data_IF_142971462868
#
_entry.id   IF_142971462868
#
_cell.length_a   1.000
_cell.length_b   1.000
_cell.length_c   1.000
_cell.angle_alpha   90.00
_cell.angle_beta   90.00
_cell.angle_gamma   90.00
#
_symmetry.space_group_name_H-M   'P 1'
#
loop_
_entity.id
_entity.type
_entity.pdbx_description
1 polymer ?
#
# COMPACT_ATOMS: atom_id res chain seq x y z
N UNK A 1 47.10 -22.85 23.89
CA UNK A 1 46.77 -22.88 23.10
C UNK A 1 46.23 -21.85 22.53
N UNK A 2 46.60 -21.50 21.27
CA UNK A 2 46.41 -20.20 20.80
C UNK A 2 45.12 -20.22 19.40
N UNK A 3 44.36 -19.52 20.12
CA UNK A 3 43.00 -19.11 19.75
C UNK A 3 43.45 -18.46 18.52
N UNK A 4 42.96 -19.55 17.18
CA UNK A 4 42.85 -18.91 15.40
C UNK A 4 42.35 -17.42 15.58
N UNK A 5 42.77 -16.56 15.33
CA UNK A 5 42.54 -15.38 14.45
C UNK A 5 41.60 -15.33 13.58
N UNK A 6 40.01 -15.21 14.07
CA UNK A 6 39.01 -14.83 13.06
C UNK A 6 37.60 -15.59 13.19
N UNK A 7 37.62 -16.26 14.79
CA UNK A 7 35.98 -16.91 15.41
C UNK A 7 36.09 -15.91 16.44
N UNK A 8 35.48 -14.56 16.20
CA UNK A 8 34.65 -14.09 16.86
C UNK A 8 33.45 -14.37 17.15
N UNK A 9 32.88 -14.69 18.77
CA UNK A 9 31.59 -15.44 18.84
C UNK A 9 30.59 -14.71 17.77
N UNK A 10 29.28 -15.05 17.58
CA UNK A 10 28.22 -14.40 16.80
C UNK A 10 27.78 -12.91 17.42
N UNK A 11 27.69 -13.56 18.85
CA UNK A 11 27.85 -12.00 20.32
C UNK A 11 28.86 -11.12 19.61
N UNK A 12 29.91 -11.32 19.56
CA UNK A 12 30.98 -9.47 19.41
C UNK A 12 31.13 -9.43 18.15
N UNK A 13 30.49 -10.21 17.01
CA UNK A 13 30.17 -9.51 15.29
C UNK A 13 29.21 -9.10 15.40
N UNK A 14 27.91 -9.09 16.65
CA UNK A 14 26.91 -8.63 16.45
C UNK A 14 26.87 -7.01 17.20
N UNK A 15 27.67 -7.23 18.33
CA UNK A 15 27.75 -6.42 19.09
C UNK A 15 28.92 -4.96 18.38
N UNK A 16 29.96 -5.34 18.01
CA UNK A 16 30.68 -4.45 16.55
C UNK A 16 30.19 -3.81 16.06
N UNK A 17 28.62 -4.50 15.33
CA UNK A 17 27.54 -3.93 14.42
C UNK A 17 27.02 -2.71 14.89
N UNK A 18 26.95 -3.14 16.32
CA UNK A 18 26.05 -2.09 17.25
C UNK A 18 26.85 -0.95 17.59
N UNK A 19 27.64 -1.11 18.02
CA UNK A 19 28.92 0.21 18.77
C UNK A 19 29.40 0.87 17.29
N UNK A 20 29.02 0.46 16.45
CA UNK A 20 29.85 1.10 14.93
C UNK A 20 28.10 1.96 14.54
N UNK A 21 27.32 0.94 14.50
CA UNK A 21 25.97 2.37 14.66
C UNK A 21 25.38 3.26 15.48
N UNK A 22 26.38 3.32 16.68
CA UNK A 22 25.88 4.08 17.73
C UNK A 22 26.75 5.24 17.38
N UNK A 23 27.65 5.29 17.42
CA UNK A 23 28.98 6.18 17.27
C UNK A 23 28.65 7.12 15.56
N UNK A 24 27.59 6.79 14.72
CA UNK A 24 27.15 7.89 13.72
C UNK A 24 26.41 8.88 14.00
N UNK A 25 26.85 10.41 13.64
CA UNK A 25 26.25 11.10 13.82
C UNK A 25 25.12 11.62 13.08
N UNK A 26 23.97 11.77 13.70
CA UNK A 26 22.59 12.58 13.53
C UNK A 26 21.98 12.39 11.64
N UNK A 27 22.27 12.34 10.79
CA UNK A 27 21.73 12.34 9.59
C UNK A 27 21.37 11.20 8.85
N UNK A 28 21.35 10.41 9.49
CA UNK A 28 21.07 9.23 8.84
C UNK A 28 20.44 8.20 10.23
N UNK A 29 20.11 8.24 11.06
CA UNK A 29 19.36 7.40 12.06
C UNK A 29 18.59 6.06 11.55
N UNK A 30 17.61 6.68 10.79
CA UNK A 30 16.94 5.53 10.46
C UNK A 30 17.86 5.08 9.47
N UNK A 31 18.37 5.18 8.28
CA UNK A 31 19.28 3.99 7.51
C UNK A 31 20.34 3.24 7.70
N UNK A 32 20.91 3.89 9.25
CA UNK A 32 21.95 3.25 10.02
C UNK A 32 20.97 2.37 10.73
N UNK A 33 20.31 2.22 11.67
CA UNK A 33 19.69 1.35 12.50
C UNK A 33 18.78 0.11 10.98
N UNK A 34 18.75 0.46 9.82
CA UNK A 34 17.96 -0.26 8.59
C UNK A 34 19.22 -1.54 8.77
N UNK A 35 20.42 -0.35 8.64
CA UNK A 35 21.48 -1.19 7.87
C UNK A 35 21.90 -2.50 9.09
N UNK A 36 21.98 -1.08 10.16
CA UNK A 36 22.37 -2.55 11.51
C UNK A 36 21.46 -3.86 11.50
N UNK A 37 20.28 -3.36 11.73
CA UNK A 37 19.10 -4.81 11.89
C UNK A 37 19.25 -5.92 10.39
N UNK A 38 19.40 -5.15 9.15
CA UNK A 38 20.25 -6.49 8.13
C UNK A 38 21.10 -6.76 8.76
N UNK A 39 22.41 -5.98 8.79
CA UNK A 39 23.60 -6.93 9.32
C UNK A 39 23.35 -7.99 9.91
N UNK A 40 22.49 -7.67 11.33
CA UNK A 40 21.99 -8.41 12.36
C UNK A 40 21.30 -10.15 11.99
N UNK A 41 20.03 -9.27 10.95
CA UNK A 41 19.82 -10.16 10.35
C UNK A 41 20.91 -11.24 9.61
N UNK A 42 21.79 -10.81 8.84
CA UNK A 42 22.72 -11.41 7.82
C UNK A 42 23.94 -12.26 9.13
N UNK A 43 24.33 -12.06 9.94
CA UNK A 43 24.94 -12.98 10.88
C UNK A 43 24.04 -14.05 11.44
N UNK A 44 23.00 -13.86 11.93
CA UNK A 44 21.92 -14.68 12.27
C UNK A 44 21.82 -16.07 11.49
N UNK A 45 21.80 -15.36 10.25
CA UNK A 45 21.47 -16.68 9.04
C UNK A 45 22.61 -17.17 8.59
N UNK A 46 24.00 -16.73 8.34
CA UNK A 46 25.22 -17.11 8.37
C UNK A 46 25.25 -18.13 9.63
N UNK A 47 25.42 -17.77 10.54
CA UNK A 47 25.82 -18.50 11.57
C UNK A 47 24.67 -19.92 11.76
N UNK A 48 23.67 -19.96 11.55
CA UNK A 48 22.19 -21.14 11.32
C UNK A 48 22.82 -21.99 10.07
N UNK A 49 23.47 -21.42 9.24
CA UNK A 49 24.00 -22.33 7.96
C UNK A 49 25.17 -22.83 8.44
N UNK A 50 26.05 -21.88 9.18
CA UNK A 50 27.16 -22.79 9.46
C UNK A 50 27.21 -24.40 10.90
N UNK A 51 25.88 -23.68 11.10
CA UNK A 51 24.99 -24.54 12.43
C UNK A 51 24.74 -25.83 12.25
N UNK A 52 24.22 -26.39 10.77
CA UNK A 52 23.24 -26.66 9.99
C UNK A 52 23.17 -28.59 10.31
N UNK A 53 24.38 -28.90 10.90
CA UNK A 53 24.66 -29.92 11.63
C UNK A 53 24.28 -30.52 12.52
N UNK A 54 23.72 -29.24 13.46
CA UNK A 54 22.86 -29.42 14.72
C UNK A 54 21.19 -28.99 14.91
N UNK A 55 20.32 -29.41 14.31
CA UNK A 55 19.07 -28.74 14.46
C UNK A 55 18.46 -28.15 15.51
N UNK A 56 19.49 -28.93 17.12
CA UNK A 56 18.67 -28.44 18.13
C UNK A 56 19.16 -27.30 18.81
N UNK A 57 20.35 -26.46 17.49
CA UNK A 57 20.31 -25.02 18.31
C UNK A 57 19.71 -23.82 17.97
N UNK A 58 18.99 -23.77 17.02
CA UNK A 58 18.34 -22.66 16.53
C UNK A 58 17.18 -21.73 17.39
N UNK A 59 16.97 -22.72 18.09
CA UNK A 59 15.67 -21.74 19.66
C UNK A 59 16.58 -21.04 20.14
N UNK A 60 17.83 -21.98 20.85
CA UNK A 60 18.01 -21.39 22.42
C UNK A 60 18.82 -20.35 21.54
N UNK A 61 19.42 -20.17 20.50
CA UNK A 61 20.41 -19.45 20.21
C UNK A 61 20.04 -17.89 20.07
N UNK A 62 18.98 -17.84 19.26
CA UNK A 62 17.93 -16.93 19.30
C UNK A 62 17.71 -16.58 21.22
N UNK A 63 17.42 -16.55 21.86
CA UNK A 63 16.79 -16.81 23.16
C UNK A 63 18.24 -15.98 24.13
N UNK A 64 18.90 -17.07 24.11
CA UNK A 64 20.49 -16.54 24.14
C UNK A 64 20.90 -15.30 23.74
N UNK A 65 20.99 -15.26 22.44
CA UNK A 65 21.51 -13.96 21.89
C UNK A 65 20.50 -12.62 22.56
N UNK A 66 19.80 -13.04 22.07
CA UNK A 66 18.21 -12.03 23.00
C UNK A 66 18.63 -11.73 24.72
N UNK A 67 18.82 -12.25 24.92
CA UNK A 67 19.20 -12.27 26.62
C UNK A 67 20.61 -11.32 26.96
N UNK A 68 21.57 -11.71 26.15
CA UNK A 68 22.68 -10.94 25.67
C UNK A 68 22.51 -9.60 25.66
N UNK A 69 22.39 -9.26 23.93
CA UNK A 69 21.96 -7.99 23.60
C UNK A 69 21.08 -7.16 24.56
N UNK A 70 19.85 -8.09 24.43
CA UNK A 70 19.07 -6.67 25.99
C UNK A 70 19.73 -6.06 26.88
N UNK A 71 20.38 -7.20 27.75
CA UNK A 71 21.03 -6.44 28.84
C UNK A 71 22.35 -5.41 28.50
N UNK A 72 22.98 -5.31 27.58
CA UNK A 72 23.94 -4.66 26.76
C UNK A 72 23.37 -3.34 26.02
N UNK A 73 22.45 -3.57 25.42
CA UNK A 73 21.55 -2.73 24.53
C UNK A 73 20.45 -1.90 24.67
N UNK A 74 19.58 -2.81 25.83
CA UNK A 74 18.51 -2.26 25.66
C UNK A 74 17.41 -3.34 24.91
N UNK A 75 15.81 -2.40 25.38
CA UNK A 75 14.59 -3.77 24.68
C UNK A 75 14.80 -3.76 23.05
N UNK A 76 15.59 -3.34 22.36
CA UNK A 76 14.99 -3.60 20.93
C UNK A 76 15.55 -5.06 20.12
N UNK A 77 16.05 -5.68 21.19
CA UNK A 77 16.67 -7.22 20.91
C UNK A 77 15.86 -8.29 21.21
N UNK A 78 14.72 -8.16 21.32
CA UNK A 78 13.78 -9.02 21.97
C UNK A 78 13.86 -10.55 21.20
N UNK A 79 13.49 -11.38 21.17
CA UNK A 79 13.86 -13.29 20.34
C UNK A 79 12.55 -12.82 19.29
N UNK A 80 11.51 -12.08 19.28
CA UNK A 80 10.60 -11.57 18.11
C UNK A 80 11.34 -10.37 17.24
N UNK A 81 11.93 -9.28 17.87
CA UNK A 81 13.36 -8.56 16.89
C UNK A 81 14.03 -9.04 16.63
N UNK A 82 14.70 -10.07 16.99
CA UNK A 82 16.12 -11.09 16.22
C UNK A 82 15.37 -11.38 14.90
N UNK A 83 14.30 -12.75 15.31
CA UNK A 83 12.92 -12.83 13.99
C UNK A 83 12.74 -12.47 12.82
N UNK A 84 12.60 -10.89 13.10
CA UNK A 84 12.52 -9.93 12.13
C UNK A 84 13.29 -9.50 11.45
N UNK A 85 14.88 -9.07 12.11
CA UNK A 85 16.03 -8.67 11.66
C UNK A 85 16.78 -10.17 10.60
N UNK A 86 16.43 -11.27 11.25
CA UNK A 86 16.79 -12.69 10.41
C UNK A 86 15.68 -12.97 9.52
N UNK A 87 14.94 -12.32 9.30
CA UNK A 87 13.72 -12.48 8.17
C UNK A 87 13.59 -10.88 7.48
N UNK A 88 14.04 -10.18 7.49
CA UNK A 88 14.77 -8.84 7.12
C UNK A 88 15.61 -9.50 6.03
N UNK A 89 16.86 -10.17 6.44
CA UNK A 89 17.63 -10.33 5.62
C UNK A 89 17.18 -11.49 4.76
N UNK A 90 16.71 -12.30 4.62
CA UNK A 90 16.64 -13.27 3.43
C UNK A 90 15.25 -12.75 2.97
N UNK A 91 14.31 -11.41 2.79
CA UNK A 91 13.71 -11.14 1.88
C UNK A 91 13.99 -9.96 1.56
N UNK A 92 14.99 -9.14 1.72
CA UNK A 92 15.89 -8.25 1.08
C UNK A 92 17.71 -8.32 0.93
N UNK A 93 17.84 -9.29 -0.01
CA UNK A 93 19.53 -9.85 -0.13
C UNK A 93 19.93 -9.11 -0.04
N UNK A 94 19.77 -8.16 -1.13
CA UNK A 94 20.32 -7.35 -1.72
C UNK A 94 20.23 -5.67 -1.76
N UNK A 95 19.15 -5.58 -0.52
CA UNK A 95 19.23 -4.28 0.16
C UNK A 95 20.60 -3.74 0.68
N UNK A 96 21.77 -4.51 0.99
CA UNK A 96 22.76 -3.65 0.85
C UNK A 96 23.65 -4.42 0.24
N UNK A 97 24.04 -3.89 -1.00
CA UNK A 97 25.30 -4.20 -1.91
C UNK A 97 26.58 -4.94 -0.88
N UNK A 98 27.11 -6.02 -1.68
CA UNK A 98 28.59 -6.52 -1.37
C UNK A 98 29.14 -4.98 -2.37
N UNK A 99 30.22 -4.34 -1.22
CA UNK A 99 31.11 -3.73 -1.74
C UNK A 99 31.94 -4.44 -2.78
N UNK A 100 32.31 -4.07 -3.87
CA UNK A 100 33.01 -5.02 -4.70
C UNK A 100 34.61 -5.48 -3.78
N UNK A 101 34.65 -6.54 -3.41
CA UNK A 101 36.30 -7.14 -2.42
C UNK A 101 36.74 -6.92 -3.67
N UNK A 102 38.18 -5.63 -3.68
CA UNK A 102 39.15 -6.03 -4.64
C UNK A 102 39.93 -6.99 -4.50
N UNK A 103 40.17 -7.83 -4.98
CA UNK A 103 41.17 -9.44 -5.18
C UNK A 103 42.41 -8.16 -5.15
N UNK A 104 42.94 -8.48 -3.81
CA UNK A 104 43.94 -8.25 -3.70
C UNK A 104 44.71 -9.59 -3.42
N UNK A 105 45.00 -10.25 -4.91
CA UNK A 105 45.95 -11.39 -4.96
C UNK A 105 47.17 -12.11 -3.14
N UNK A 106 46.15 -12.36 -2.86
CA UNK A 106 47.07 -13.78 -2.13
C UNK A 106 45.89 -14.17 -0.92
N UNK A 107 46.00 -15.06 -1.10
CA UNK A 107 45.46 -15.85 -0.40
C UNK A 107 45.03 -16.17 1.69
N UNK A 108 44.05 -14.45 1.77
CA UNK A 108 43.80 -14.43 2.64
C UNK A 108 41.96 -14.57 2.85
N UNK A 109 41.59 -15.14 3.51
CA UNK A 109 40.28 -15.48 3.78
C UNK A 109 39.72 -13.92 4.21
N UNK A 110 38.37 -13.85 3.42
CA UNK A 110 37.93 -12.27 3.65
C UNK A 110 37.54 -11.89 5.33
N UNK A 111 38.41 -10.98 5.84
CA UNK A 111 37.95 -10.70 7.47
C UNK A 111 36.51 -9.74 6.75
N UNK A 112 35.48 -10.45 7.68
CA UNK A 112 34.36 -10.12 8.24
C UNK A 112 34.51 -8.28 8.51
N UNK A 113 33.26 -7.87 7.97
CA UNK A 113 32.84 -6.36 7.85
C UNK A 113 33.47 -5.66 9.42
N UNK A 114 34.61 -5.37 9.54
CA UNK A 114 34.78 -4.70 10.41
C UNK A 114 34.28 -3.38 10.87
N UNK A 115 34.25 -2.61 11.89
CA UNK A 115 33.83 -0.87 11.90
C UNK A 115 34.27 -0.33 10.46
N UNK A 116 35.76 -0.52 9.78
CA UNK A 116 36.31 0.01 8.98
C UNK A 116 34.71 -0.16 7.61
N UNK A 117 34.19 -1.19 7.36
CA UNK A 117 33.14 -1.69 6.19
C UNK A 117 32.45 -0.78 6.53
N UNK A 118 31.92 -0.09 7.67
CA UNK A 118 30.64 0.21 8.05
C UNK A 118 30.79 1.94 7.92
N UNK A 119 32.32 2.43 7.87
CA UNK A 119 32.52 3.67 7.81
C UNK A 119 32.68 3.74 6.33
N UNK A 120 32.79 2.79 5.69
CA UNK A 120 33.20 3.01 3.97
C UNK A 120 31.33 2.50 3.65
N UNK A 121 31.04 1.97 3.97
CA UNK A 121 29.59 2.32 4.10
C UNK A 121 28.79 3.74 4.17
N UNK A 122 29.44 4.49 4.73
CA UNK A 122 29.26 5.72 5.65
C UNK A 122 29.56 6.61 4.27
N UNK A 123 31.05 6.50 3.84
CA UNK A 123 31.13 7.39 3.10
C UNK A 123 30.62 6.68 1.32
N UNK A 124 30.51 5.58 1.08
CA UNK A 124 29.54 5.43 -0.07
C UNK A 124 28.26 5.71 -0.10
N UNK A 125 27.25 5.52 0.95
CA UNK A 125 26.00 5.64 1.08
C UNK A 125 25.39 6.96 1.90
N UNK A 126 26.32 7.94 1.87
CA UNK A 126 26.21 9.44 2.44
C UNK A 126 27.24 10.28 1.92
N UNK A 127 28.05 10.07 1.05
CA UNK A 127 28.54 10.72 -0.08
C UNK A 127 27.78 10.97 -1.51
N UNK A 128 27.48 12.04 -1.03
CA UNK A 128 26.84 12.76 -2.67
C UNK A 128 26.14 11.74 -3.72
N UNK A 129 25.53 11.50 -3.35
CA UNK A 129 24.76 10.34 -4.44
C UNK A 129 23.51 10.81 -3.52
N UNK A 130 22.84 11.73 -4.51
CA UNK A 130 21.03 11.86 -4.18
C UNK A 130 20.73 10.93 -4.93
N UNK A 131 20.50 10.23 -4.90
CA UNK A 131 19.80 8.76 -5.93
C UNK A 131 18.12 9.88 -6.29
N UNK A 132 18.48 10.19 -7.16
CA UNK A 132 16.67 10.68 -7.82
C UNK A 132 15.75 9.43 -7.62
N UNK A 133 14.84 10.00 -6.86
CA UNK A 133 13.52 8.95 -6.45
C UNK A 133 13.54 8.13 -7.95
N UNK A 134 13.89 8.37 -9.18
CA UNK A 134 13.22 8.22 -10.36
C UNK A 134 14.72 6.80 -10.58
N UNK A 135 15.68 6.86 -10.00
CA UNK A 135 16.12 5.28 -9.70
C UNK A 135 16.78 4.54 -8.67
N UNK A 136 15.59 4.56 -7.74
CA UNK A 136 15.70 3.81 -6.74
C UNK A 136 14.61 2.62 -7.52
N UNK A 137 15.23 1.42 -7.08
CA UNK A 137 14.74 0.02 -7.03
C UNK A 137 13.53 -0.54 -6.27
N UNK A 138 12.45 -1.05 -5.86
CA UNK A 138 12.31 -1.91 -4.63
C UNK A 138 13.54 -2.55 -4.39
N UNK A 139 13.01 -3.41 -3.10
CA UNK A 139 14.64 -4.17 -2.45
C UNK A 139 15.85 -3.15 -2.59
N UNK A 140 15.52 -1.96 -2.56
CA UNK A 140 16.96 -1.24 -2.29
C UNK A 140 16.84 -0.63 -1.30
N UNK A 141 18.13 0.16 -0.32
CA UNK A 141 18.04 0.68 0.76
C UNK A 141 17.28 2.30 0.41
N UNK A 142 16.44 2.48 0.99
CA UNK A 142 15.90 3.88 0.74
C UNK A 142 15.67 4.94 2.21
N UNK A 143 16.23 6.05 2.35
CA UNK A 143 16.27 6.94 3.36
C UNK A 143 15.17 7.16 4.03
N UNK A 144 13.64 7.29 3.11
CA UNK A 144 12.63 7.62 4.10
C UNK A 144 12.21 5.95 4.35
N UNK A 145 12.74 4.85 3.68
CA UNK A 145 11.89 4.12 4.47
C UNK A 145 12.65 3.41 5.90
N UNK A 146 11.95 3.73 7.33
CA UNK A 146 12.74 3.54 8.35
C UNK A 146 12.44 1.93 9.07
N UNK A 147 12.87 1.72 10.03
CA UNK A 147 12.70 0.22 10.45
C UNK A 147 11.21 -0.45 10.79
N UNK A 148 10.83 0.71 11.33
CA UNK A 148 9.00 0.77 11.74
C UNK A 148 8.40 0.28 10.30
N UNK A 149 8.92 0.94 9.41
CA UNK A 149 7.80 0.32 7.98
C UNK A 149 8.30 -1.01 6.99
N UNK A 150 9.55 -1.29 7.06
CA UNK A 150 9.94 -2.69 7.13
C UNK A 150 9.52 -3.67 7.75
N UNK A 151 9.07 -3.33 9.01
CA UNK A 151 8.13 -4.32 9.89
C UNK A 151 6.87 -5.42 9.96
N UNK A 152 6.54 -4.15 8.85
CA UNK A 152 5.23 -3.80 8.24
C UNK A 152 4.96 -4.72 7.17
N UNK A 153 6.14 -4.43 6.08
CA UNK A 153 6.04 -4.81 4.99
C UNK A 153 6.84 -6.35 4.95
N UNK A 154 7.25 -6.83 6.22
CA UNK A 154 8.13 -8.27 5.91
C UNK A 154 6.90 -9.17 7.01
N UNK A 155 5.30 -8.69 7.03
CA UNK A 155 4.16 -9.12 7.08
C UNK A 155 3.61 -9.29 6.09
N UNK A 156 3.68 -8.70 4.82
CA UNK A 156 3.50 -9.14 3.33
C UNK A 156 4.14 -10.39 2.71
N UNK A 157 3.25 -11.69 2.88
CA UNK A 157 3.33 -12.77 2.32
C UNK A 157 4.20 -12.65 0.55
N UNK A 158 3.38 -11.92 0.04
CA UNK A 158 3.43 -11.76 -1.56
C UNK A 158 4.20 -11.01 -1.94
N UNK A 159 5.83 -11.18 -2.62
CA UNK A 159 6.87 -10.19 -3.31
C UNK A 159 5.98 -8.75 -3.77
N UNK A 160 5.13 -9.16 -5.19
CA UNK A 160 4.49 -8.43 -5.70
C UNK A 160 3.72 -7.48 -4.72
N UNK A 161 3.36 -7.90 -3.89
CA UNK A 161 1.78 -7.02 -2.73
C UNK A 161 2.95 -6.34 -1.95
N UNK A 162 4.34 -6.82 -1.51
CA UNK A 162 5.21 -6.08 -0.95
C UNK A 162 6.05 -5.07 -1.47
N UNK A 163 6.33 -4.78 -3.13
CA UNK A 163 6.75 -4.09 -3.91
C UNK A 163 6.03 -3.40 -3.68
N UNK A 164 4.54 -3.32 -4.06
CA UNK A 164 3.62 -2.46 -4.50
C UNK A 164 4.19 -1.28 -3.02
N UNK A 165 3.69 -1.97 -1.85
CA UNK A 165 3.32 -1.33 -0.85
C UNK A 165 4.87 -0.24 -0.44
N UNK A 166 6.10 -0.88 -0.39
CA UNK A 166 7.24 -0.14 -0.45
C UNK A 166 6.94 1.51 -1.21
N UNK A 167 6.69 0.99 -2.56
CA UNK A 167 6.71 2.01 -3.61
C UNK A 167 5.83 2.84 -3.17
N UNK A 168 3.95 2.73 -2.63
CA UNK A 168 3.21 3.65 -2.43
C UNK A 168 3.83 4.56 -0.81
N UNK A 169 4.28 3.71 -0.23
CA UNK A 169 4.65 3.99 0.96
C UNK A 169 5.61 5.35 1.05
N UNK A 170 6.62 5.27 0.02
CA UNK A 170 7.63 6.28 -0.96
C UNK A 170 6.71 7.70 -1.10
N UNK A 171 5.92 7.28 -1.94
CA UNK A 171 5.52 8.29 -3.14
C UNK A 171 4.62 9.27 -2.13
N UNK A 172 3.50 8.61 -1.46
CA UNK A 172 2.98 9.02 -0.25
C UNK A 172 3.50 9.69 0.61
N UNK A 173 4.04 9.20 1.69
CA UNK A 173 5.51 9.62 2.17
C UNK A 173 4.10 8.76 3.75
N UNK A 174 3.84 7.91 3.87
CA UNK A 174 3.18 6.98 4.62
C UNK A 174 4.08 7.32 5.91
N UNK A 175 3.30 7.26 7.14
CA UNK A 175 4.01 6.67 8.18
C UNK A 175 3.52 5.00 8.36
N UNK A 176 4.05 4.59 9.58
CA UNK A 176 4.12 2.65 9.87
C UNK A 176 2.43 2.55 10.25
N UNK A 177 1.67 4.07 10.58
CA UNK A 177 0.20 3.42 11.07
C UNK A 177 -0.41 3.27 9.66
N UNK A 178 -0.10 4.43 8.63
CA UNK A 178 -0.56 4.10 7.74
C UNK A 178 -0.98 3.17 6.63
N UNK A 179 1.06 2.39 6.67
CA UNK A 179 1.51 1.74 5.96
C UNK A 179 0.72 0.38 6.37
N UNK A 180 0.40 0.12 7.80
CA UNK A 180 -0.17 -0.53 8.47
C UNK A 180 -1.69 -0.80 7.94
N UNK A 181 -2.66 0.17 8.23
CA UNK A 181 -3.75 0.26 7.50
C UNK A 181 -4.17 0.17 6.49
N UNK A 182 -3.22 0.27 5.32
CA UNK A 182 -2.99 0.12 3.99
C UNK A 182 -3.10 -1.52 3.45
N UNK A 183 -2.00 -2.28 4.23
CA UNK A 183 -1.51 -3.59 4.60
C UNK A 183 -2.87 -4.40 5.00
N UNK A 184 -3.72 -3.56 6.24
CA UNK A 184 -4.56 -4.69 6.48
C UNK A 184 -6.01 -4.42 6.03
N UNK A 185 -6.14 -3.20 5.07
CA UNK A 185 -7.34 -3.16 4.20
C UNK A 185 -7.08 -3.88 3.10
N UNK A 186 -5.89 -4.60 2.70
CA UNK A 186 -5.39 -5.34 1.61
C UNK A 186 -5.94 -4.15 -0.04
N UNK A 187 -5.00 -3.11 0.11
CA UNK A 187 -5.13 -2.29 -1.00
C UNK A 187 -4.99 -2.93 -2.13
N UNK A 188 -3.88 -3.39 -1.84
CA UNK A 188 -2.97 -3.88 -3.24
C UNK A 188 -4.31 -4.83 -4.12
N UNK A 189 -4.75 -6.04 -2.89
CA UNK A 189 -5.25 -7.07 -3.80
C UNK A 189 -7.08 -5.91 -4.11
N UNK A 190 -7.00 -5.01 -3.44
CA UNK A 190 -8.41 -4.72 -3.79
C UNK A 190 -8.23 -3.41 -5.12
N UNK A 191 -7.10 -2.97 -5.48
CA UNK A 191 -6.54 -2.04 -6.72
C UNK A 191 -6.33 -3.37 -7.67
N UNK A 192 -6.06 -4.38 -7.64
CA UNK A 192 -6.01 -5.65 -8.31
C UNK A 192 -7.23 -6.22 -8.89
N UNK A 193 -7.96 -6.58 -8.64
CA UNK A 193 -9.44 -6.86 -9.10
C UNK A 193 -10.07 -6.11 -10.29
N UNK A 194 -9.85 -4.80 -9.95
CA UNK A 194 -10.43 -4.20 -11.04
C UNK A 194 -9.26 -4.54 -12.19
N UNK A 195 -8.04 -5.01 -12.55
CA UNK A 195 -7.18 -5.08 -13.47
C UNK A 195 -6.45 -6.25 -13.90
N UNK A 196 -5.84 -6.23 -15.70
CA UNK A 196 -5.76 -7.49 -15.89
C UNK A 196 -4.07 -8.20 -15.37
N UNK A 197 -3.33 -9.04 -16.23
CA UNK A 197 -2.56 -9.50 -15.56
C UNK A 197 -1.02 -8.16 -15.93
N UNK A 198 -1.43 -7.37 -17.18
CA UNK A 198 -0.44 -6.47 -17.37
C UNK A 198 -0.57 -5.21 -16.20
N UNK A 199 -1.75 -5.13 -15.92
CA UNK A 199 -1.77 -4.00 -15.15
C UNK A 199 -1.58 -4.36 -13.22
N UNK A 200 -1.64 -5.71 -13.30
CA UNK A 200 -1.25 -5.74 -11.70
C UNK A 200 0.54 -6.12 -11.51
N UNK A 201 1.40 -6.48 -12.89
CA UNK A 201 2.72 -6.31 -12.81
C UNK A 201 2.90 -5.23 -12.83
N UNK A 202 2.18 -4.02 -13.46
CA UNK A 202 2.17 -2.06 -13.15
C UNK A 202 2.63 -1.98 -11.92
N UNK A 203 1.31 -2.08 -11.36
CA UNK A 203 1.01 -1.80 -9.82
C UNK A 203 2.50 -2.48 -9.21
N UNK A 204 2.89 -3.46 -9.31
CA UNK A 204 4.14 -3.82 -8.82
C UNK A 204 5.48 -3.19 -8.91
N UNK A 205 5.51 -2.93 -9.95
CA UNK A 205 6.72 -1.53 -10.37
C UNK A 205 6.65 -0.91 -10.42
N UNK A 206 5.90 0.16 -10.19
CA UNK A 206 5.28 1.35 -10.45
C UNK A 206 4.59 2.23 -9.58
N UNK A 207 3.93 1.33 -8.56
CA UNK A 207 2.58 1.56 -7.79
C UNK A 207 1.00 2.14 -8.72
N UNK A 208 0.47 2.85 -7.61
CA UNK A 208 -0.61 3.37 -8.34
C UNK A 208 -0.56 4.49 -9.10
N UNK A 209 -0.67 4.11 -10.69
CA UNK A 209 -0.08 5.36 -11.68
C UNK A 209 -1.77 5.82 -11.96
N UNK A 210 -1.91 7.07 -12.04
CA UNK A 210 -3.90 7.66 -12.60
C UNK A 210 -3.41 8.08 -13.53
N UNK A 211 -3.71 7.51 -14.69
CA UNK A 211 -4.05 7.66 -16.29
C UNK A 211 -5.43 8.31 -16.34
N UNK A 212 -6.34 7.53 -15.49
CA UNK A 212 -7.58 8.27 -15.67
C UNK A 212 -8.70 7.79 -14.96
N UNK A 213 -9.96 7.88 -14.78
CA UNK A 213 -10.98 8.19 -13.98
C UNK A 213 -10.88 6.57 -13.32
N UNK A 214 -11.38 5.14 -14.06
CA UNK A 214 -10.85 3.78 -13.29
C UNK A 214 -9.79 3.79 -12.62
N UNK A 215 -8.49 4.75 -12.55
CA UNK A 215 -7.61 3.97 -11.62
C UNK A 215 -8.05 5.30 -10.18
N UNK A 216 -8.76 5.73 -10.07
CA UNK A 216 -9.05 6.34 -8.89
C UNK A 216 -9.86 6.01 -7.95
N UNK A 217 -10.84 5.09 -8.10
CA UNK A 217 -12.19 4.61 -8.01
C UNK A 217 -11.59 3.33 -6.87
N UNK A 218 -11.93 3.08 -6.48
CA UNK A 218 -11.91 1.66 -5.58
C UNK A 218 -13.22 0.92 -5.42
N UNK A 219 -13.56 -0.39 -5.12
CA UNK A 219 -14.75 -0.87 -4.69
C UNK A 219 -14.02 -2.61 -4.27
N UNK A 220 -14.20 -2.59 -3.01
CA UNK A 220 -15.25 -1.91 -1.92
C UNK A 220 -13.98 -0.92 -1.83
N UNK A 221 -15.04 0.08 -0.62
CA UNK A 221 -14.08 1.59 0.11
C UNK A 221 -13.95 0.66 1.26
N UNK A 222 -13.15 0.72 2.24
CA UNK A 222 -12.86 0.63 3.82
C UNK A 222 -13.16 1.38 4.28
N UNK A 223 -13.88 1.82 5.55
CA UNK A 223 -14.27 2.53 6.20
C UNK A 223 -14.65 2.03 7.56
N UNK A 224 -12.97 1.19 7.81
CA UNK A 224 -12.98 0.67 8.91
C UNK A 224 -12.60 1.96 10.25
N UNK A 225 -11.98 2.88 10.14
CA UNK A 225 -11.69 4.47 10.83
C UNK A 225 -13.26 4.42 10.99
N UNK A 226 -14.09 4.59 10.80
CA UNK A 226 -15.39 5.24 11.44
C UNK A 226 -15.84 4.58 12.90
N UNK A 227 -15.10 3.14 13.20
CA UNK A 227 -15.42 2.61 14.64
C UNK A 227 -17.14 2.27 14.52
N UNK A 228 -18.03 2.60 13.11
CA UNK A 228 -19.59 2.02 13.33
C UNK A 228 -19.66 0.56 13.65
N UNK A 229 -20.27 0.29 14.75
CA UNK A 229 -20.51 -0.86 14.86
C UNK A 229 -21.64 -1.84 13.65
N UNK A 230 -21.24 -3.05 13.44
CA UNK A 230 -21.92 -3.75 12.07
C UNK A 230 -23.62 -3.72 12.50
N UNK A 231 -23.86 -3.62 14.04
CA UNK A 231 -25.36 -3.79 14.36
C UNK A 231 -26.02 -2.49 14.39
N UNK A 232 -25.01 -0.98 14.04
CA UNK A 232 -25.67 0.26 14.00
C UNK A 232 -26.77 0.49 12.69
N UNK A 233 -27.90 0.75 13.20
CA UNK A 233 -28.60 1.67 12.33
C UNK A 233 -28.46 2.65 11.84
N UNK A 234 -28.01 2.48 11.16
CA UNK A 234 -27.00 4.31 10.27
C UNK A 234 -28.40 4.79 9.27
N UNK A 235 -28.28 5.93 9.03
CA UNK A 235 -28.24 7.04 8.40
C UNK A 235 -27.50 7.93 7.60
N UNK A 236 -27.99 7.86 6.56
CA UNK A 236 -27.48 8.87 5.27
C UNK A 236 -26.43 10.20 6.13
N UNK A 237 -26.90 10.89 7.01
CA UNK A 237 -26.68 12.12 7.85
C UNK A 237 -25.62 11.70 8.84
N UNK A 238 -25.71 10.36 9.08
CA UNK A 238 -24.78 9.97 10.41
C UNK A 238 -23.43 9.38 9.63
N UNK A 239 -23.74 8.57 8.83
CA UNK A 239 -22.73 8.28 7.65
C UNK A 239 -21.83 9.77 7.31
N UNK A 240 -22.46 10.54 6.94
CA UNK A 240 -21.99 11.93 6.66
C UNK A 240 -21.21 12.55 7.29
N UNK A 241 -21.67 12.93 8.45
CA UNK A 241 -21.14 12.92 9.83
C UNK A 241 -19.66 12.62 10.07
N UNK A 242 -20.01 10.97 10.56
CA UNK A 242 -19.12 10.41 10.91
C UNK A 242 -17.48 10.37 9.70
N UNK A 243 -17.90 10.45 8.29
CA UNK A 243 -16.76 10.61 7.23
C UNK A 243 -16.22 11.58 7.83
N UNK A 244 -16.99 12.55 7.92
CA UNK A 244 -16.10 14.13 7.74
C UNK A 244 -15.46 14.79 8.98
N UNK A 245 -15.46 14.00 10.36
CA UNK A 245 -14.84 13.94 11.38
C UNK A 245 -13.85 13.27 11.77
N UNK A 246 -13.62 11.83 10.56
CA UNK A 246 -12.95 11.47 10.12
C UNK A 246 -11.80 11.34 8.78
N UNK A 247 -12.08 13.08 8.07
CA UNK A 247 -11.77 13.35 6.54
C UNK A 247 -10.60 12.63 6.25
N UNK A 248 -9.37 13.15 7.30
CA UNK A 248 -8.00 12.43 6.90
C UNK A 248 -7.95 10.75 6.89
N UNK A 249 -9.14 9.96 7.08
CA UNK A 249 -8.58 8.70 7.35
C UNK A 249 -9.71 8.36 5.63
N UNK A 250 -10.60 9.30 5.62
CA UNK A 250 -11.05 9.07 4.38
C UNK A 250 -10.73 9.15 3.46
N UNK A 251 -9.93 10.67 3.25
CA UNK A 251 -9.25 11.07 1.77
C UNK A 251 -8.09 9.73 1.91
N UNK A 252 -7.15 9.35 2.96
CA UNK A 252 -6.54 8.10 3.06
C UNK A 252 -7.06 7.62 1.91
N UNK A 253 -8.14 6.96 1.96
CA UNK A 253 -8.69 5.89 1.69
C UNK A 253 -9.41 6.03 0.24
N UNK A 254 -10.08 7.66 0.08
CA UNK A 254 -9.94 7.56 -1.83
C UNK A 254 -8.73 7.40 -2.13
N UNK A 255 -7.53 8.07 -1.74
CA UNK A 255 -6.21 8.05 -2.60
C UNK A 255 -6.03 9.52 -2.63
N UNK A 256 -4.74 9.24 -3.47
CA UNK A 256 -4.36 10.64 -3.88
C UNK A 256 -4.76 11.68 -4.66
N UNK A 257 -4.59 12.90 -4.21
CA UNK A 257 -5.15 13.66 -5.55
C UNK A 257 -6.68 14.49 -4.92
N UNK A 258 -7.30 13.54 -3.96
CA UNK A 258 -8.30 14.16 -3.73
C UNK A 258 -8.19 15.73 -2.34
N UNK A 259 -8.80 16.53 -2.86
CA UNK A 259 -8.79 17.91 -2.09
C UNK A 259 -10.54 18.00 -1.93
N UNK A 260 -10.87 18.12 -0.71
CA UNK A 260 -12.07 18.44 -0.16
C UNK A 260 -12.37 19.96 -0.41
N UNK A 261 -13.84 20.20 -1.12
CA UNK A 261 -14.17 21.59 -1.05
C UNK A 261 -15.36 21.53 -0.22
N UNK A 262 -16.58 20.84 -0.24
CA UNK A 262 -18.05 20.98 0.45
C UNK A 262 -18.74 20.04 0.86
N UNK A 263 -19.63 20.43 2.20
CA UNK A 263 -20.43 19.11 2.17
C UNK A 263 -21.85 19.69 2.01
N UNK A 264 -22.73 18.74 1.79
CA UNK A 264 -24.26 19.25 1.76
C UNK A 264 -24.68 20.88 0.69
N UNK A 265 -23.82 20.64 -0.26
CA UNK A 265 -23.90 21.65 -1.22
C UNK A 265 -25.30 21.95 -2.44
N UNK A 266 -25.61 23.16 -2.17
CA UNK A 266 -27.22 22.86 -2.73
C UNK A 266 -27.00 23.46 -3.69
N UNK A 267 -27.83 22.60 -4.85
CA UNK A 267 -28.29 23.31 -6.40
C UNK A 267 -29.65 23.80 -6.14
N UNK A 268 -30.02 24.47 -6.80
CA UNK A 268 -31.41 25.12 -7.02
C UNK A 268 -32.07 25.30 -8.09
N UNK A 269 -32.59 24.59 -8.67
CA UNK A 269 -32.83 24.56 -9.86
C UNK A 269 -34.48 24.90 -10.23
N UNK A 270 -34.51 25.76 -11.07
CA UNK A 270 -36.16 26.63 -11.22
C UNK A 270 -36.89 27.03 -9.70
N UNK A 271 -36.34 26.54 -8.53
CA UNK A 271 -36.80 27.09 -7.01
C UNK A 271 -37.00 25.36 -6.40
N UNK A 272 -36.65 24.38 -7.02
CA UNK A 272 -36.55 22.80 -6.43
C UNK A 272 -35.19 23.24 -5.43
N UNK A 273 -34.88 22.87 -4.65
CA UNK A 273 -33.47 22.14 -3.71
C UNK A 273 -32.63 20.94 -3.92
N UNK A 274 -31.89 20.83 -4.38
CA UNK A 274 -30.93 19.74 -4.25
C UNK A 274 -29.68 19.49 -3.65
N UNK A 275 -29.42 18.55 -2.86
CA UNK A 275 -27.81 18.87 -2.02
C UNK A 275 -27.08 17.40 -2.43
N UNK A 276 -25.90 18.18 -2.32
CA UNK A 276 -24.82 16.85 -2.65
C UNK A 276 -24.27 16.51 -1.62
N UNK A 277 -23.99 15.67 -1.12
CA UNK A 277 -23.23 15.18 0.36
C UNK A 277 -22.00 15.73 0.36
N UNK A 278 -20.82 15.29 -0.57
CA UNK A 278 -19.52 15.51 -0.26
C UNK A 278 -18.92 16.05 -1.77
N UNK A 279 -18.61 16.91 -1.80
CA UNK A 279 -17.53 17.47 -3.20
C UNK A 279 -16.39 18.06 -2.69
N UNK A 280 -15.47 17.18 -3.88
CA UNK A 280 -14.08 16.85 -4.08
C UNK A 280 -13.35 17.93 -5.33
N UNK A 281 -12.71 18.03 -5.10
CA UNK A 281 -11.56 18.26 -6.66
C UNK A 281 -10.46 17.35 -7.26
N UNK A 282 -10.47 16.38 -7.97
CA UNK A 282 -8.99 16.00 -8.33
C UNK A 282 -8.03 16.80 -8.87
N UNK A 283 -6.86 16.68 -7.81
CA UNK A 283 -5.82 17.82 -8.15
C UNK A 283 -5.14 16.91 -9.94
N UNK A 284 -4.91 15.85 -9.83
CA UNK A 284 -3.90 15.08 -10.80
C UNK A 284 -4.89 14.74 -12.48
N UNK A 285 -6.45 14.45 -11.99
CA UNK A 285 -7.29 14.17 -13.12
C UNK A 285 -7.63 15.43 -13.73
N UNK A 286 -7.57 16.95 -13.00
CA UNK A 286 -7.92 18.36 -12.84
C UNK A 286 -9.53 17.88 -12.87
N UNK A 287 -10.55 17.57 -12.24
CA UNK A 287 -12.10 17.69 -12.67
C UNK A 287 -12.40 17.71 -10.76
N UNK A 288 -13.84 18.18 -10.59
CA UNK A 288 -14.73 18.01 -9.50
C UNK A 288 -14.92 16.83 -9.72
N UNK A 289 -15.32 16.12 -8.13
CA UNK A 289 -15.78 14.67 -8.29
C UNK A 289 -16.55 14.46 -6.88
N UNK A 290 -18.08 14.37 -7.52
CA UNK A 290 -19.13 14.29 -6.45
C UNK A 290 -19.42 12.99 -5.76
N UNK A 291 -19.67 13.16 -4.34
CA UNK A 291 -20.03 11.45 -3.87
C UNK A 291 -21.24 11.81 -3.24
N UNK A 292 -22.01 11.11 -3.39
CA UNK A 292 -23.58 10.54 -2.94
C UNK A 292 -23.06 9.42 -1.74
N UNK A 293 -24.09 9.28 -0.91
CA UNK A 293 -23.66 8.59 0.15
C UNK A 293 -24.98 7.97 0.97
N UNK A 294 -25.27 6.34 0.10
CA UNK A 294 -26.67 5.58 0.43
C UNK A 294 -26.15 4.41 1.07
N UNK A 295 -26.97 4.45 2.45
CA UNK A 295 -27.00 3.13 3.89
C UNK A 295 -27.89 2.29 3.13
N UNK A 296 -28.47 2.05 1.79
CA UNK A 296 -29.15 1.11 1.30
C UNK A 296 -28.34 0.55 -0.04
N UNK A 297 -29.12 -0.46 -0.61
CA UNK A 297 -29.00 -1.14 -1.54
C UNK A 297 -29.33 0.21 -2.96
N UNK A 298 -28.19 0.18 -3.36
CA UNK A 298 -28.22 1.82 -4.94
C UNK A 298 -29.68 0.98 -5.69
N UNK A 299 -30.97 2.09 -6.19
CA UNK A 299 -31.24 2.12 -7.23
C UNK A 299 -31.34 2.81 -8.56
N UNK A 300 -32.19 2.93 -9.44
CA UNK A 300 -32.29 3.30 -10.43
C UNK A 300 -32.58 4.85 -10.75
N UNK A 301 -33.27 5.65 -9.29
CA UNK A 301 -33.44 6.90 -9.15
C UNK A 301 -32.64 7.48 -8.32
N UNK A 302 -31.14 6.86 -8.05
CA UNK A 302 -30.28 7.91 -7.21
C UNK A 302 -29.52 7.94 -8.70
N UNK A 303 -29.14 7.09 -9.33
CA UNK A 303 -28.46 7.14 -10.77
C UNK A 303 -28.80 8.20 -11.18
N UNK A 304 -30.38 8.17 -11.80
CA UNK A 304 -30.79 9.85 -12.34
C UNK A 304 -30.78 10.98 -11.63
N UNK A 305 -30.76 11.15 -10.29
CA UNK A 305 -30.43 12.21 -9.50
C UNK A 305 -28.90 12.68 -9.15
N UNK A 306 -28.26 11.44 -9.14
CA UNK A 306 -26.89 11.61 -9.72
C UNK A 306 -26.40 12.23 -11.05
N UNK A 307 -27.30 12.36 -12.10
CA UNK A 307 -27.00 12.60 -12.94
C UNK A 307 -27.19 13.71 -13.20
N UNK A 308 -28.01 14.54 -12.80
CA UNK A 308 -28.31 15.87 -12.77
C UNK A 308 -27.49 16.51 -11.91
N UNK A 309 -26.65 16.01 -11.10
CA UNK A 309 -25.85 16.56 -10.57
C UNK A 309 -24.58 16.78 -11.48
N UNK A 310 -23.98 15.77 -11.88
CA UNK A 310 -23.12 16.03 -12.51
C UNK A 310 -23.20 16.69 -13.90
N UNK A 311 -24.14 17.10 -14.34
CA UNK A 311 -24.60 17.38 -15.59
C UNK A 311 -24.67 18.93 -15.03
N UNK A 312 -25.04 19.45 -14.01
CA UNK A 312 -25.22 21.15 -13.17
C UNK A 312 -23.50 21.32 -13.07
N UNK A 313 -23.04 20.64 -12.28
CA UNK A 313 -21.39 21.00 -12.33
C UNK A 313 -20.18 20.79 -13.76
N UNK A 314 -21.04 19.74 -14.58
CA UNK A 314 -20.29 20.29 -15.85
C UNK A 314 -20.40 22.10 -16.57
N UNK A 315 -22.09 22.60 -16.32
CA UNK A 315 -22.38 23.22 -17.30
C UNK A 315 -21.87 24.78 -16.03
N UNK A 316 -22.49 24.63 -14.76
CA UNK A 316 -22.20 25.96 -13.89
C UNK A 316 -21.00 26.12 -12.85
N UNK A 317 -20.25 24.81 -12.92
CA UNK A 317 -18.75 25.10 -11.96
C UNK A 317 -18.02 24.56 -12.67
N UNK A 318 -17.54 24.00 -13.72
CA UNK A 318 -16.38 23.98 -14.08
C UNK A 318 -15.56 25.08 -15.08
N UNK A 319 -14.56 24.72 -15.06
CA UNK A 319 -13.66 25.70 -15.31
C UNK A 319 -13.20 25.64 -16.62
N UNK A 320 -12.67 26.68 -17.37
CA UNK A 320 -11.85 26.44 -18.67
C UNK A 320 -10.53 25.85 -18.31
N UNK A 321 -10.44 24.49 -18.73
CA UNK A 321 -8.76 23.32 -18.65
C UNK A 321 -9.53 22.46 -17.63
N UNK A 322 -10.65 22.20 -16.97
CA UNK A 322 -10.86 21.32 -16.47
C UNK A 322 -11.52 20.01 -17.11
N UNK A 323 -11.66 18.74 -16.51
CA UNK A 323 -11.95 17.68 -17.07
C UNK A 323 -13.78 17.10 -16.71
N UNK A 324 -14.67 16.59 -17.56
CA UNK A 324 -15.44 16.76 -17.24
C UNK A 324 -15.64 16.04 -15.71
N UNK A 325 -16.84 16.11 -14.56
CA UNK A 325 -17.26 16.17 -13.82
C UNK A 325 -17.41 14.55 -13.13
N UNK A 326 -16.63 13.55 -12.42
CA UNK A 326 -16.78 12.95 -11.63
C UNK A 326 -17.67 12.57 -10.39
N UNK A 327 -18.75 11.38 -10.77
CA UNK A 327 -19.49 11.03 -9.74
C UNK A 327 -18.99 9.84 -8.91
N UNK A 328 -19.11 9.19 -8.01
CA UNK A 328 -18.86 8.29 -6.94
C UNK A 328 -19.97 8.14 -6.11
N UNK A 329 -21.11 7.32 -5.91
CA UNK A 329 -21.97 6.80 -5.69
C UNK A 329 -21.34 6.00 -4.54
N UNK A 330 -21.40 5.96 -3.17
CA UNK A 330 -21.06 4.69 -1.79
C UNK A 330 -22.29 4.25 -1.49
N UNK A 331 -22.35 2.63 -1.96
CA UNK A 331 -23.81 2.23 -0.99
C UNK A 331 -23.36 0.99 -0.48
N UNK A 332 -24.04 0.44 0.41
CA UNK A 332 -23.96 -0.81 1.01
C UNK A 332 -24.09 -2.16 0.05
N UNK A 333 -24.80 -1.74 -1.13
CA UNK A 333 -25.18 -2.95 -1.98
C UNK A 333 -25.61 -2.51 -3.44
N UNK A 334 -24.86 -3.07 -4.33
CA UNK A 334 -25.68 -2.56 -5.82
C UNK A 334 -25.59 -3.61 -6.35
N UNK A 335 -26.23 -3.79 -7.57
CA UNK A 335 -26.83 -4.54 -8.73
C UNK A 335 -25.98 -4.06 -10.33
N UNK A 336 -25.14 -4.42 -10.91
CA UNK A 336 -23.91 -3.96 -11.72
C UNK A 336 -24.65 -3.96 -12.81
N UNK A 337 -25.18 -5.04 -13.09
CA UNK A 337 -26.34 -4.95 -14.38
C UNK A 337 -27.32 -4.09 -14.27
N UNK A 338 -28.22 -3.30 -12.83
CA UNK A 338 -28.67 -2.32 -12.84
C UNK A 338 -28.10 -1.50 -13.48
N UNK A 339 -27.03 -1.23 -12.71
CA UNK A 339 -26.04 0.43 -12.87
C UNK A 339 -25.82 0.62 -14.48
N UNK A 340 -25.38 -0.77 -15.48
CA UNK A 340 -24.90 -0.67 -16.33
C UNK A 340 -26.20 -0.83 -17.73
N UNK A 341 -27.17 -1.11 -17.61
CA UNK A 341 -28.46 -0.90 -18.25
C UNK A 341 -29.00 0.66 -18.09
N UNK A 342 -28.80 0.86 -16.89
CA UNK A 342 -29.38 2.59 -16.48
C UNK A 342 -29.05 3.72 -16.65
N UNK A 343 -27.18 3.71 -16.88
CA UNK A 343 -26.17 4.26 -17.64
C UNK A 343 -25.84 4.36 -18.80
N UNK A 344 -26.13 5.20 -19.87
CA UNK A 344 -25.34 4.84 -21.05
C UNK A 344 -23.94 5.30 -20.78
N UNK A 345 -22.99 4.98 -22.32
CA UNK A 345 -21.85 4.69 -22.12
C UNK A 345 -21.06 5.52 -21.77
N UNK A 346 -21.18 6.73 -22.01
CA UNK A 346 -20.91 7.83 -21.80
C UNK A 346 -21.03 8.57 -20.28
N UNK A 347 -22.29 8.35 -19.29
CA UNK A 347 -22.12 8.32 -18.06
C UNK A 347 -21.33 7.35 -17.49
N UNK A 348 -21.54 5.84 -18.15
CA UNK A 348 -20.67 4.62 -17.33
C UNK A 348 -19.05 5.02 -16.85
N UNK A 349 -18.33 5.99 -17.93
CA UNK A 349 -17.42 6.93 -17.70
C UNK A 349 -17.27 7.86 -16.60
N UNK A 350 -18.13 8.25 -16.16
CA UNK A 350 -18.20 9.60 -15.59
C UNK A 350 -18.92 9.30 -14.26
N UNK A 351 -19.64 8.20 -13.82
CA UNK A 351 -20.30 8.07 -12.84
C UNK A 351 -19.82 6.52 -12.44
N UNK A 352 -19.55 6.27 -10.77
CA UNK A 352 -18.98 4.91 -10.31
C UNK A 352 -19.67 4.90 -9.28
N UNK A 353 -20.09 3.32 -8.80
CA UNK A 353 -20.29 2.67 -7.94
C UNK A 353 -19.49 2.18 -6.73
N UNK A 354 -19.56 2.64 -5.81
CA UNK A 354 -18.41 1.59 -4.81
C UNK A 354 -19.51 1.16 -3.72
N UNK A 355 -19.33 0.03 -3.38
CA UNK A 355 -19.20 -0.67 -1.83
C UNK A 355 -19.01 -0.22 -0.92
N UNK A 356 -19.26 0.11 0.17
CA UNK A 356 -18.64 0.31 1.09
C UNK A 356 -18.60 -0.78 2.33
N UNK A 357 -17.47 -0.91 3.14
CA UNK A 357 -17.05 -1.77 4.17
C UNK A 357 -16.90 -1.40 5.77
N UNK A 358 -18.07 -1.44 6.84
CA UNK A 358 -17.22 -0.47 7.66
C UNK A 358 -16.23 -1.37 8.58
N UNK A 359 -16.46 -2.87 7.81
CA UNK A 359 -14.82 -3.45 8.73
C UNK A 359 -13.92 -3.91 7.73
N UNK A 360 -12.33 -4.09 8.03
CA UNK A 360 -11.61 -4.75 7.51
C UNK A 360 -11.71 -6.03 6.59
N UNK A 361 -11.80 -5.69 5.54
CA UNK A 361 -12.36 -7.04 4.68
C UNK A 361 -11.00 -8.34 4.66
N UNK A 362 -11.22 -9.63 5.12
CA UNK A 362 -10.75 -10.98 5.32
C UNK A 362 -10.26 -11.22 3.42
N UNK A 363 -8.95 -12.06 3.17
CA UNK A 363 -8.17 -12.43 1.85
C UNK A 363 -9.49 -13.14 1.89
N UNK A 364 -10.08 -14.15 2.65
CA UNK A 364 -10.93 -14.76 2.13
C UNK A 364 -12.64 -14.19 1.61
N UNK A 365 -12.73 -13.57 1.89
CA UNK A 365 -13.75 -12.40 1.56
C UNK A 365 -13.70 -11.48 -0.09
N UNK A 366 -12.39 -11.60 -0.14
CA UNK A 366 -11.93 -10.50 -1.55
C UNK A 366 -11.49 -11.42 -2.11
N UNK A 367 -11.49 -12.83 -2.13
CA UNK A 367 -11.03 -14.23 -3.01
C UNK A 367 -12.47 -14.45 -3.85
N UNK A 368 -13.76 -14.33 -2.03
CA UNK A 368 -15.03 -14.54 -3.01
C UNK A 368 -15.45 -13.83 -3.75
N UNK A 369 -15.01 -12.31 -3.83
CA UNK A 369 -15.82 -11.66 -4.70
C UNK A 369 -15.28 -11.38 -6.03
N UNK A 370 -13.69 -11.83 -5.87
CA UNK A 370 -12.99 -12.03 -7.54
C UNK A 370 -13.61 -12.61 -7.86
N UNK A 371 -13.84 -14.18 -7.32
CA UNK A 371 -14.15 -14.82 -8.08
C UNK A 371 -16.38 -14.78 -8.52
N UNK A 372 -16.57 -13.85 -8.13
CA UNK A 372 -17.90 -13.39 -8.52
C UNK A 372 -18.16 -12.56 -9.91
N UNK A 373 -17.40 -11.73 -10.18
CA UNK A 373 -16.72 -10.93 -11.02
C UNK A 373 -16.27 -11.72 -11.92
N UNK A 374 -15.28 -12.79 -11.55
CA UNK A 374 -15.15 -13.55 -13.23
C UNK A 374 -16.02 -14.17 -13.53
N UNK A 375 -16.84 -14.98 -13.23
CA UNK A 375 -18.23 -15.84 -13.49
C UNK A 375 -19.27 -14.41 -13.88
N UNK A 376 -19.47 -13.26 -13.87
CA UNK A 376 -19.77 -12.44 -14.54
C UNK A 376 -19.35 -11.92 -15.70
N UNK A 377 -17.68 -12.38 -15.57
CA UNK A 377 -16.92 -11.63 -16.84
C UNK A 377 -17.56 -12.97 -17.48
N UNK A 378 -17.66 -14.29 -17.33
CA UNK A 378 -17.24 -15.60 -18.07
C UNK A 378 -18.93 -15.91 -18.98
N UNK A 379 -19.65 -15.24 -17.75
CA UNK A 379 -21.16 -15.97 -18.44
C UNK A 379 -21.22 -15.19 -19.77
N UNK A 380 -22.09 -15.69 -20.86
CA UNK A 380 -21.16 -15.80 -22.28
C UNK A 380 -22.73 -14.80 -22.92
N UNK A 381 -22.34 -13.81 -23.05
CA UNK A 381 -23.36 -12.92 -23.94
C UNK A 381 -24.17 -13.65 -25.06
N UNK A 382 -25.40 -14.04 -24.54
CA UNK A 382 -26.15 -14.31 -25.26
C UNK A 382 -25.95 -13.67 -27.08
N UNK A 383 -26.49 -14.74 -27.71
CA UNK A 383 -26.18 -14.53 -29.04
C UNK A 383 -27.06 -13.56 -29.02
N UNK A 384 -27.37 -12.31 -29.86
CA UNK A 384 -28.16 -12.09 -30.12
C UNK A 384 -29.12 -12.39 -31.19
N UNK A 385 -30.88 -12.77 -31.31
CA UNK A 385 -31.65 -13.32 -32.34
C UNK A 385 -31.16 -12.62 -33.54
N UNK A 386 -30.75 -13.22 -34.63
CA UNK A 386 -30.19 -12.38 -35.89
C UNK A 386 -31.40 -12.52 -36.68
N UNK A 387 -31.93 -11.62 -36.85
CA UNK A 387 -33.27 -10.53 -37.33
C UNK A 387 -33.46 -11.33 -38.49
N UNK A 388 -33.82 -12.22 -39.16
CA UNK A 388 -33.85 -12.85 -40.67
C UNK A 388 -34.99 -11.80 -41.03
N UNK A 389 -33.54 -11.18 -42.45
CA UNK A 389 -34.34 -10.03 -43.25
C UNK A 389 -35.47 -11.17 -44.46
N UNK A 390 -36.96 -11.03 -43.74
CA UNK A 390 -38.19 -11.72 -44.91
C UNK A 390 -37.72 -11.11 -46.18
N UNK A 391 -37.03 -11.68 -47.65
CA UNK A 391 -37.16 -11.64 -48.87
C UNK A 391 -38.71 -11.82 -49.59
N UNK A 392 -39.07 -9.98 -49.39
CA UNK A 392 -40.30 -9.96 -50.09
C UNK A 392 -40.17 -10.55 -51.70
N UNK A 393 -40.77 -11.07 -52.46
CA UNK A 393 -40.81 -11.08 -53.64
C UNK A 393 -41.73 -9.85 -54.30
#
# INVERSE_FOLDING_TARGET
MKQKPGEGSLYQRIRDILESARTGVVRTVNTTQVVANWLIGREIVEEEQHGARRARYGGHLLEELSRKLTRDFGAGFSVQGLRYMRQFYREYPALVRPLPIRHTLRGEVPRLATAATVNEFRHTVCGESSLSVDDWKTGQLHPNLAWSLYRHLLRVDRPEARAFYEIEALQNNWSARELERQINSLLYERLALSRDKKGLLRLAKKGQEIEGPLDVFKDPLVLEFLKIPATAKLVESDLEAALLNELQAFLLELGKGFAFLARQERITLDGDHFYIDLVFYHTVLKCYVLVDLKVRKLNHEDLGQFQLYLNYYDRERRTPGDNPTLGLILCTDKNDAMVRYTLGEEQQKKIFTSRYKLHLPSEAELKAELLRELKTIEAPSTPQPTVAKKRTK
#
